data_IF_913129696781
#
_entry.id   IF_913129696781
#
_cell.length_a   1.000
_cell.length_b   1.000
_cell.length_c   1.000
_cell.angle_alpha   90.00
_cell.angle_beta   90.00
_cell.angle_gamma   90.00
#
_symmetry.space_group_name_H-M   'P 1'
#
loop_
_entity.id
_entity.type
_entity.pdbx_description
1 polymer ?
#
# COMPACT_ATOMS: atom_id res chain seq x y z
N UNK A 1 4.76 -5.99 -6.55
CA UNK A 1 4.92 -4.79 -6.17
C UNK A 1 3.27 -4.17 -6.05
N UNK A 2 3.19 -3.37 -4.65
CA UNK A 2 1.36 -3.25 -4.33
C UNK A 2 1.06 -1.29 -4.71
N UNK A 3 0.60 -1.14 -5.74
CA UNK A 3 0.31 -0.05 -6.26
C UNK A 3 -0.61 1.08 -4.54
N UNK A 4 0.05 2.35 -4.57
CA UNK A 4 -0.07 2.87 -3.61
C UNK A 4 -0.74 4.64 -3.86
N UNK A 5 -2.17 4.87 -3.61
CA UNK A 5 -2.86 6.12 -3.72
C UNK A 5 -2.63 7.08 -2.70
N UNK A 6 -2.04 8.27 -3.25
CA UNK A 6 -1.71 9.82 -1.82
C UNK A 6 -3.24 10.75 -2.58
N UNK A 7 -3.44 12.02 -1.77
CA UNK A 7 -3.88 12.78 -2.16
C UNK A 7 -2.88 13.97 -1.96
N UNK A 8 -2.75 15.40 -3.12
CA UNK A 8 -2.36 16.51 -2.93
C UNK A 8 -1.21 16.53 -2.61
N UNK A 9 -1.01 16.94 -1.52
CA UNK A 9 -0.02 17.23 -0.42
C UNK A 9 0.77 16.62 0.03
N UNK A 10 0.49 14.86 0.05
CA UNK A 10 1.58 14.30 0.46
C UNK A 10 2.83 13.49 -0.32
N UNK A 11 2.22 14.15 -1.61
CA UNK A 11 2.89 13.33 -2.60
C UNK A 11 4.44 13.77 -2.30
N UNK A 12 5.00 14.98 -2.59
CA UNK A 12 6.28 15.25 -2.18
C UNK A 12 7.09 14.39 -1.24
N UNK A 13 6.89 14.61 -0.05
CA UNK A 13 7.77 13.60 1.35
C UNK A 13 7.34 12.09 0.67
N UNK A 14 6.33 11.36 0.75
CA UNK A 14 6.09 10.17 0.20
C UNK A 14 7.22 9.63 -0.84
N UNK A 15 7.37 10.12 -2.34
CA UNK A 15 8.16 10.25 -3.30
C UNK A 15 9.59 10.04 -2.90
N UNK A 16 10.15 11.07 -2.07
CA UNK A 16 11.54 10.38 -1.25
C UNK A 16 11.86 9.70 -0.64
N UNK A 17 10.95 8.77 0.49
CA UNK A 17 10.64 7.75 1.27
C UNK A 17 10.92 6.16 0.56
N UNK A 18 10.01 6.56 -0.57
CA UNK A 18 9.43 5.19 -1.46
C UNK A 18 10.35 4.63 -2.15
N UNK A 19 11.31 5.08 -2.03
CA UNK A 19 12.54 4.45 -3.49
C UNK A 19 12.60 3.13 -3.27
N UNK A 20 12.98 2.47 -5.07
CA UNK A 20 13.53 0.74 -4.67
C UNK A 20 14.35 0.79 -3.97
N UNK A 21 13.94 -0.28 -3.40
CA UNK A 21 14.90 -1.17 -2.20
C UNK A 21 15.04 -0.34 -0.58
N UNK A 22 14.43 0.43 -0.42
CA UNK A 22 13.94 1.31 0.49
C UNK A 22 13.16 0.42 1.72
N UNK A 23 12.80 0.37 2.94
CA UNK A 23 12.17 -0.12 3.27
C UNK A 23 11.26 0.67 4.56
N UNK A 24 10.03 1.04 4.48
CA UNK A 24 9.03 1.90 4.87
C UNK A 24 7.99 1.29 6.12
N UNK A 25 7.40 1.30 7.34
CA UNK A 25 6.42 1.63 7.51
C UNK A 25 5.29 2.49 7.25
N UNK A 26 4.32 1.91 6.60
CA UNK A 26 2.72 2.66 6.49
C UNK A 26 2.06 2.21 7.66
N UNK A 27 1.72 3.40 8.16
CA UNK A 27 0.99 3.79 9.69
C UNK A 27 -0.51 4.07 8.96
N UNK A 28 -1.75 3.63 9.98
CA UNK A 28 -2.75 4.16 9.75
C UNK A 28 -3.15 3.75 8.08
N UNK A 29 -2.56 2.81 7.41
CA UNK A 29 -2.90 2.29 6.02
C UNK A 29 -4.26 2.48 5.66
N UNK A 30 -4.83 2.15 4.73
CA UNK A 30 -5.84 1.66 4.42
C UNK A 30 -5.65 0.48 3.11
N UNK A 31 -6.86 -0.09 3.02
CA UNK A 31 -7.15 -1.28 1.59
C UNK A 31 -8.15 -0.76 0.95
N UNK A 32 -7.78 -0.32 -0.74
CA UNK A 32 -8.69 0.30 -1.20
C UNK A 32 -9.10 -0.63 -2.62
N UNK A 33 -10.38 -0.83 -2.41
CA UNK A 33 -10.63 -1.51 -3.20
C UNK A 33 -10.76 -0.68 -5.38
N UNK A 34 -9.70 -1.26 -5.84
CA UNK A 34 -9.65 -0.27 -7.77
C UNK A 34 -10.10 -1.80 -8.59
N UNK A 35 -10.79 -1.45 -9.34
CA UNK A 35 -11.00 -2.57 -10.30
C UNK A 35 -11.01 -3.90 -10.05
N UNK A 36 -11.63 -4.61 -8.64
CA UNK A 36 -11.78 -5.51 -8.05
C UNK A 36 -10.26 -6.16 -7.60
N UNK A 37 -9.55 -5.31 -7.76
CA UNK A 37 -8.29 -5.62 -7.39
C UNK A 37 -7.56 -4.72 -5.75
N UNK A 38 -7.21 -5.26 -4.82
CA UNK A 38 -7.00 -4.19 -3.56
C UNK A 38 -6.03 -3.31 -3.58
N UNK A 39 -5.39 -2.22 -3.09
CA UNK A 39 -4.50 -1.52 -3.29
C UNK A 39 -4.36 -1.05 -1.43
N UNK A 40 -2.91 -0.68 -1.53
CA UNK A 40 -2.40 -0.29 0.13
C UNK A 40 -2.59 1.21 -0.10
N UNK A 41 -3.06 2.20 0.67
CA UNK A 41 -3.29 3.39 0.33
C UNK A 41 -3.48 4.07 1.94
N UNK A 42 -2.42 5.62 1.99
CA UNK A 42 -2.37 6.02 2.91
C UNK A 42 -3.06 7.62 2.83
N UNK A 43 -3.94 7.70 3.73
CA UNK A 43 -4.51 9.08 3.29
C UNK A 43 -4.32 10.33 4.45
N UNK A 44 -4.92 11.54 4.41
CA UNK A 44 -4.37 12.36 5.64
C UNK A 44 -4.18 12.17 6.71
N UNK A 45 -4.44 11.04 7.20
CA UNK A 45 -4.67 10.79 8.87
C UNK A 45 -3.48 9.56 8.86
N UNK A 46 -2.73 9.19 7.85
CA UNK A 46 -1.55 8.15 7.87
C UNK A 46 0.08 8.82 7.77
N UNK A 47 0.90 7.75 8.22
CA UNK A 47 2.22 8.49 8.18
C UNK A 47 2.61 7.66 7.27
N UNK A 48 4.07 7.98 6.20
CA UNK A 48 4.79 7.04 6.05
C UNK A 48 6.17 7.48 6.59
N UNK A 49 6.73 6.71 7.31
CA UNK A 49 8.01 6.20 7.99
C UNK A 49 9.22 5.39 7.67
N UNK A 50 10.13 6.08 7.61
CA UNK A 50 11.61 5.20 6.99
C UNK A 50 11.84 4.49 8.10
N UNK A 51 12.23 3.26 7.76
CA UNK A 51 13.09 2.48 8.48
C UNK A 51 14.40 1.92 8.31
N UNK A 52 15.31 0.77 9.04
CA UNK A 52 16.57 0.21 8.83
C UNK A 52 15.74 -0.74 8.37
N UNK A 53 16.82 -1.11 6.88
CA UNK A 53 16.48 -2.47 6.00
C UNK A 53 15.74 -3.84 6.86
N UNK A 54 14.95 -4.23 6.00
CA UNK A 54 13.83 -5.27 6.68
C UNK A 54 15.09 -7.12 6.16
N UNK A 55 14.90 -7.37 7.96
CA UNK A 55 15.51 -8.34 8.01
C UNK A 55 14.83 -9.80 7.46
N UNK A 56 14.11 -9.65 6.28
CA UNK A 56 13.38 -10.52 5.85
C UNK A 56 12.91 -10.40 4.04
N UNK A 57 13.13 -11.56 3.33
CA UNK A 57 12.85 -11.39 1.91
C UNK A 57 11.48 -10.94 1.81
N UNK A 58 10.66 -10.11 0.62
CA UNK A 58 9.68 -9.85 0.25
C UNK A 58 9.34 -11.17 -0.81
N UNK A 59 7.95 -11.65 -0.77
CA UNK A 59 8.14 -12.67 -1.36
C UNK A 59 7.42 -11.71 -2.63
N UNK A 60 7.81 -11.76 -3.34
CA UNK A 60 7.06 -10.65 -4.86
C UNK A 60 5.91 -11.86 -5.54
N UNK A 61 6.42 -13.33 -5.60
CA UNK A 61 5.26 -14.00 -6.40
C UNK A 61 3.51 -14.24 -5.42
N UNK A 62 3.62 -13.51 -4.11
CA UNK A 62 2.09 -13.01 -3.56
C UNK A 62 2.23 -12.05 -4.44
N UNK A 63 1.20 -11.47 -5.15
CA UNK A 63 1.03 -10.01 -5.35
C UNK A 63 -0.42 -9.68 -5.59
N UNK A 64 -1.18 -9.32 -4.32
CA UNK A 64 -2.57 -9.40 -3.47
C UNK A 64 -3.28 -8.19 -4.42
N UNK A 65 -1.91 -6.78 -5.31
CA UNK A 65 -2.95 -6.00 -6.16
C UNK A 65 -2.89 -6.44 -7.65
N UNK A 66 -2.76 -8.38 -7.85
CA UNK A 66 -2.92 -8.45 -9.24
C UNK A 66 -4.01 -9.69 -8.89
N UNK A 67 -4.37 -9.95 -7.62
CA UNK A 67 -5.77 -10.74 -7.48
C UNK A 67 -6.95 -9.80 -7.34
N UNK A 68 -8.01 -10.50 -8.29
CA UNK A 68 -9.33 -10.02 -8.55
C UNK A 68 -10.37 -10.96 -7.24
N UNK A 69 -11.19 -9.78 -6.86
CA UNK A 69 -12.03 -10.17 -5.59
C UNK A 69 -13.82 -9.95 -6.25
N UNK A 70 -14.06 -11.11 -6.42
CA UNK A 70 -15.75 -10.65 -6.30
C UNK A 70 -16.49 -9.76 -4.84
N UNK A 71 -17.37 -9.42 -5.38
CA UNK A 71 -18.23 -8.86 -4.38
C UNK A 71 -19.60 -9.69 -3.79
N UNK A 72 -19.01 -10.29 -2.80
CA UNK A 72 -19.63 -11.18 -2.29
C UNK A 72 -21.37 -10.57 -1.75
N UNK A 73 -21.72 -10.20 -1.68
CA UNK A 73 -23.17 -10.09 -0.88
C UNK A 73 -23.77 -11.12 0.40
N UNK A 74 -23.44 -10.38 1.80
CA UNK A 74 -24.09 -11.37 2.46
C UNK A 74 -25.24 -11.27 3.11
N UNK A 75 -26.62 -12.07 2.67
CA UNK A 75 -27.34 -11.95 2.76
C UNK A 75 -27.70 -12.03 4.62
N UNK A 76 -28.38 -11.33 5.25
CA UNK A 76 -28.74 -11.45 6.57
C UNK A 76 -29.63 -12.60 7.38
#
# INVERSE_FOLDING_TARGET
>A
MMHVLWTDGMIYYAVDLLKAGATAILRNAKIDMFKASMRLAVDKWGRVEATEPASFTVNEENNLSQVEYELVNVAE
#
